data_IF_577130310138
#
_entry.id   IF_577130310138
#
_cell.length_a   1.000
_cell.length_b   1.000
_cell.length_c   1.000
_cell.angle_alpha   90.00
_cell.angle_beta   90.00
_cell.angle_gamma   90.00
#
_symmetry.space_group_name_H-M   'P 1'
#
loop_
_entity.id
_entity.type
_entity.pdbx_description
1 polymer ?
#
# COMPACT_ATOMS: atom_id res chain seq x y z
N UNK A 1 -66.90 52.84 0.03
CA UNK A 1 -65.73 51.89 0.12
C UNK A 1 -64.43 52.23 -0.29
N UNK A 2 -63.51 52.26 0.53
CA UNK A 2 -61.98 52.91 -0.17
C UNK A 2 -61.48 52.56 -1.09
N UNK A 3 -61.18 52.37 -2.71
CA UNK A 3 -60.10 51.34 -3.47
C UNK A 3 -59.35 51.69 -3.71
N UNK A 4 -58.72 53.31 -2.67
CA UNK A 4 -57.71 53.20 -2.35
C UNK A 4 -56.83 52.49 -1.37
N UNK A 5 -58.14 52.00 -0.27
CA UNK A 5 -57.00 50.73 0.55
C UNK A 5 -56.70 49.81 0.47
N UNK A 6 -57.33 49.23 -0.69
CA UNK A 6 -56.95 47.79 -1.45
C UNK A 6 -55.52 48.54 -2.62
N UNK A 7 -55.67 49.08 -2.78
CA UNK A 7 -54.22 49.60 -3.57
C UNK A 7 -53.27 49.66 -2.78
N UNK A 8 -52.99 50.50 -1.95
CA UNK A 8 -51.91 50.22 -0.82
C UNK A 8 -51.66 49.02 -0.21
N UNK A 9 -52.59 48.69 0.39
CA UNK A 9 -52.33 46.75 0.55
C UNK A 9 -51.75 45.94 -0.66
N UNK A 10 -52.38 45.96 -1.48
CA UNK A 10 -51.56 44.86 -2.53
C UNK A 10 -49.87 45.41 -3.21
N UNK A 11 -49.61 46.78 -3.23
CA UNK A 11 -48.35 47.51 -3.13
C UNK A 11 -47.36 47.09 -1.47
N UNK A 12 -47.84 46.93 -0.61
CA UNK A 12 -47.42 46.56 0.39
C UNK A 12 -47.07 45.07 0.21
N UNK A 13 -47.80 44.39 0.15
CA UNK A 13 -47.90 42.38 -0.40
C UNK A 13 -46.67 42.22 -1.08
N UNK A 14 -47.02 43.04 -2.35
CA UNK A 14 -46.37 43.01 -3.57
C UNK A 14 -44.54 42.95 -3.45
N UNK A 15 -44.64 44.27 -2.37
CA UNK A 15 -43.51 44.70 -1.81
C UNK A 15 -42.40 43.88 -0.94
N UNK A 16 -43.36 43.00 -0.01
CA UNK A 16 -43.28 41.71 0.73
C UNK A 16 -42.31 41.06 0.31
N UNK A 17 -43.11 40.38 -1.01
CA UNK A 17 -42.98 39.74 -1.28
C UNK A 17 -41.53 39.71 -2.25
N UNK A 18 -41.47 40.85 -2.90
CA UNK A 18 -39.92 41.37 -3.60
C UNK A 18 -38.81 40.80 -2.52
N UNK A 19 -39.06 41.58 -1.38
CA UNK A 19 -37.88 41.52 -0.64
C UNK A 19 -37.53 40.19 0.44
N UNK A 20 -38.63 39.34 0.16
CA UNK A 20 -38.10 37.82 0.47
C UNK A 20 -37.57 37.10 -0.64
N UNK A 21 -38.32 37.05 -1.97
CA UNK A 21 -37.22 36.76 -3.08
C UNK A 21 -36.13 36.76 -3.23
N UNK A 22 -35.90 38.62 -3.22
CA UNK A 22 -34.51 38.59 -2.87
C UNK A 22 -33.63 38.05 -1.88
N UNK A 23 -34.17 38.38 -0.82
CA UNK A 23 -33.74 37.56 0.04
C UNK A 23 -33.25 35.90 0.24
N UNK A 24 -34.21 35.51 -0.30
CA UNK A 24 -33.52 33.92 -1.15
C UNK A 24 -32.76 33.62 -1.79
N UNK A 25 -32.78 34.64 -2.92
CA UNK A 25 -31.57 34.50 -4.45
C UNK A 25 -30.39 35.11 -3.87
N UNK A 26 -29.94 35.80 -2.80
CA UNK A 26 -28.71 36.14 -2.01
C UNK A 26 -28.49 34.81 -1.02
N UNK A 27 -29.11 33.70 -0.54
CA UNK A 27 -29.11 32.98 0.44
C UNK A 27 -28.43 31.97 -0.62
N UNK A 28 -29.11 31.88 -1.50
CA UNK A 28 -28.89 30.54 -3.18
C UNK A 28 -27.70 31.13 -3.58
N UNK A 29 -27.57 32.46 -3.79
CA UNK A 29 -26.48 32.95 -3.96
C UNK A 29 -24.96 32.45 -3.24
N UNK A 30 -25.08 32.79 -2.20
CA UNK A 30 -24.26 32.58 -0.83
C UNK A 30 -24.16 31.42 -0.67
N UNK A 31 -24.70 30.32 -0.90
CA UNK A 31 -24.78 28.88 -0.34
C UNK A 31 -24.39 28.51 -1.87
N UNK A 32 -23.98 28.96 -3.24
CA UNK A 32 -23.61 28.43 -4.24
C UNK A 32 -22.16 28.66 -4.00
N UNK A 33 -21.91 29.65 -3.74
CA UNK A 33 -20.57 30.54 -4.03
C UNK A 33 -19.82 29.78 -2.69
N UNK A 34 -20.38 29.38 -1.43
CA UNK A 34 -19.54 28.51 -0.58
C UNK A 34 -19.33 27.23 -1.04
N UNK A 35 -20.40 26.48 -1.66
CA UNK A 35 -19.95 25.57 -2.29
C UNK A 35 -18.61 25.10 -3.50
N UNK A 36 -19.44 26.41 -4.63
CA UNK A 36 -17.95 26.72 -5.32
C UNK A 36 -16.68 27.08 -4.57
N UNK A 37 -16.48 27.76 -3.24
CA UNK A 37 -15.26 27.87 -2.42
C UNK A 37 -14.91 26.72 -1.60
N UNK A 38 -15.93 25.68 -1.36
CA UNK A 38 -15.50 24.51 -0.77
C UNK A 38 -14.85 23.12 -1.60
N UNK A 39 -15.44 23.50 -3.07
CA UNK A 39 -15.29 22.33 -4.18
C UNK A 39 -13.32 22.56 -4.69
N UNK A 40 -13.37 23.93 -4.19
CA UNK A 40 -11.88 24.44 -4.70
C UNK A 40 -11.02 24.19 -3.90
N UNK A 41 -11.61 24.37 -2.05
CA UNK A 41 -10.24 23.96 -1.34
C UNK A 41 -10.60 22.38 -1.16
N UNK A 42 -11.54 21.72 -1.64
CA UNK A 42 -11.67 20.13 -1.79
C UNK A 42 -10.25 19.65 -2.51
N UNK A 43 -9.68 19.95 -3.70
CA UNK A 43 -9.06 19.80 -4.55
C UNK A 43 -7.55 19.41 -4.24
N UNK A 44 -7.11 20.50 -2.96
CA UNK A 44 -5.49 20.61 -2.57
C UNK A 44 -5.55 20.18 -1.30
N UNK A 45 -4.60 19.22 -1.28
CA UNK A 45 -3.91 18.49 -0.50
C UNK A 45 -3.32 19.36 1.24
N UNK A 46 -4.14 19.10 2.25
CA UNK A 46 -3.85 20.02 3.48
C UNK A 46 -2.27 19.36 3.56
N UNK A 47 -1.22 20.20 4.46
CA UNK A 47 -0.23 20.28 4.82
C UNK A 47 0.28 18.47 5.85
N UNK A 48 -0.68 17.86 6.24
CA UNK A 48 -0.91 16.64 7.45
C UNK A 48 -0.54 15.67 6.00
N UNK A 49 -1.85 15.84 5.13
CA UNK A 49 -1.82 14.69 3.90
C UNK A 49 -0.71 14.74 3.06
N UNK A 50 0.03 16.28 2.80
CA UNK A 50 1.39 16.24 2.26
C UNK A 50 2.48 15.37 2.97
N UNK A 51 2.43 15.80 4.36
CA UNK A 51 3.65 14.89 5.17
C UNK A 51 3.24 13.24 5.28
N UNK A 52 2.00 13.05 4.92
CA UNK A 52 1.74 11.51 5.46
C UNK A 52 2.22 10.76 3.86
N UNK A 53 1.87 11.27 2.85
CA UNK A 53 1.97 10.70 1.22
C UNK A 53 3.86 10.80 1.16
N UNK A 54 4.35 11.55 2.10
CA UNK A 54 6.10 12.00 2.02
C UNK A 54 6.65 10.46 2.83
N UNK A 55 5.59 10.16 3.52
CA UNK A 55 6.17 8.37 4.27
C UNK A 55 5.99 7.37 3.31
N UNK A 56 5.09 7.14 2.39
CA UNK A 56 4.86 6.69 1.31
C UNK A 56 6.23 6.74 0.24
N UNK A 57 6.34 7.86 0.16
CA UNK A 57 8.14 8.41 -0.63
C UNK A 57 9.39 7.71 0.11
N UNK A 58 9.26 7.77 1.67
CA UNK A 58 10.28 7.62 2.44
C UNK A 58 10.57 5.76 2.67
N UNK A 59 9.42 5.16 2.84
CA UNK A 59 9.69 3.66 2.83
C UNK A 59 9.23 2.71 1.72
N UNK A 60 8.97 3.28 0.71
CA UNK A 60 8.94 2.51 -0.85
C UNK A 60 10.23 2.40 -1.34
N UNK A 61 11.55 3.42 -0.82
CA UNK A 61 12.64 3.01 -1.49
C UNK A 61 13.51 1.77 -0.67
N UNK A 62 12.95 1.70 0.65
CA UNK A 62 13.40 0.05 1.29
C UNK A 62 13.08 -0.75 0.94
N UNK A 63 11.30 -1.09 -0.32
CA UNK A 63 10.80 -1.90 -1.11
C UNK A 63 11.50 -2.17 -2.31
N UNK A 64 11.94 -1.17 -2.92
CA UNK A 64 13.09 -1.26 -3.81
C UNK A 64 14.17 -2.10 -3.63
N UNK A 65 14.97 -1.96 -2.22
CA UNK A 65 16.13 -2.42 -2.16
C UNK A 65 15.69 -3.92 -1.79
N UNK A 66 14.68 -4.33 -0.81
CA UNK A 66 14.18 -5.45 -0.89
C UNK A 66 14.41 -6.55 -2.00
N UNK A 67 13.75 -5.97 -3.00
CA UNK A 67 13.77 -6.62 -4.59
C UNK A 67 14.72 -6.52 -5.48
N UNK A 68 15.76 -5.72 -5.20
CA UNK A 68 16.87 -5.42 -6.03
C UNK A 68 17.96 -5.75 -4.98
N UNK A 69 18.83 -4.66 -4.47
CA UNK A 69 20.05 -4.34 -3.81
C UNK A 69 20.44 -5.43 -3.13
N UNK A 70 19.65 -5.78 -2.15
CA UNK A 70 19.73 -6.75 -0.74
C UNK A 70 19.48 -8.45 -1.22
N UNK A 71 18.99 -9.11 -2.01
CA UNK A 71 19.59 -10.35 -2.61
C UNK A 71 20.99 -10.61 -3.45
N UNK A 72 21.53 -9.19 -4.18
CA UNK A 72 22.60 -9.27 -4.51
C UNK A 72 23.66 -8.98 -3.77
N UNK A 73 23.85 -8.34 -2.76
CA UNK A 73 24.26 -8.69 -1.64
C UNK A 73 24.44 -9.79 -0.59
N UNK A 74 23.17 -10.15 -0.45
CA UNK A 74 22.93 -12.39 0.07
C UNK A 74 23.92 -12.82 -0.61
N UNK A 75 23.86 -12.81 -2.05
CA UNK A 75 24.41 -13.81 -3.05
C UNK A 75 25.55 -13.87 -2.85
N UNK A 76 26.39 -12.46 -2.78
CA UNK A 76 27.82 -12.28 -2.41
C UNK A 76 28.46 -12.65 -1.32
N UNK A 77 27.80 -12.66 -0.13
CA UNK A 77 28.17 -12.63 1.08
C UNK A 77 28.00 -14.85 0.74
N UNK A 78 26.66 -15.07 0.09
CA UNK A 78 26.51 -16.99 -0.13
C UNK A 78 27.67 -17.75 -1.09
N UNK A 79 28.08 -17.03 -1.83
CA UNK A 79 29.58 -17.09 -2.72
C UNK A 79 30.37 -17.49 -2.23
N UNK A 80 30.52 -16.16 -1.19
CA UNK A 80 32.23 -16.31 -0.58
C UNK A 80 31.80 -17.21 0.65
N UNK A 81 30.93 -17.84 0.94
CA UNK A 81 31.08 -18.65 2.08
C UNK A 81 30.23 -20.05 1.48
N UNK A 82 30.91 -19.95 0.26
CA UNK A 82 30.84 -21.76 -0.84
C UNK A 82 29.30 -21.91 -1.07
N UNK A 83 27.99 -21.36 -0.81
CA UNK A 83 26.91 -21.57 -0.53
C UNK A 83 26.08 -21.95 -1.95
N UNK A 84 25.85 -23.19 -2.72
CA UNK A 84 25.03 -23.49 -3.67
C UNK A 84 23.77 -22.14 -4.28
N UNK A 85 23.90 -22.13 -5.09
CA UNK A 85 22.18 -21.44 -5.82
C UNK A 85 21.24 -22.16 -5.32
N UNK A 86 21.13 -22.89 -5.41
CA UNK A 86 19.70 -23.64 -4.77
C UNK A 86 19.41 -23.40 -3.24
N UNK A 87 20.44 -23.32 -2.53
CA UNK A 87 20.28 -23.00 -0.88
C UNK A 87 20.35 -22.00 -0.77
N UNK A 88 20.67 -20.75 -1.45
CA UNK A 88 20.66 -19.55 -1.50
C UNK A 88 19.37 -19.44 -2.03
N UNK A 89 18.66 -19.47 -2.58
CA UNK A 89 16.98 -19.71 -2.96
C UNK A 89 16.21 -19.50 -1.79
N UNK A 90 16.30 -20.86 -1.69
CA UNK A 90 16.13 -22.06 -0.39
C UNK A 90 16.13 -21.14 1.09
N UNK A 91 17.31 -20.42 1.49
CA UNK A 91 17.41 -19.43 2.68
C UNK A 91 16.76 -18.00 2.79
N UNK A 92 16.95 -17.75 1.17
CA UNK A 92 15.78 -16.64 1.22
C UNK A 92 14.67 -16.48 1.49
N UNK A 93 13.99 -17.75 0.86
CA UNK A 93 12.50 -17.78 0.68
C UNK A 93 12.24 -18.21 2.21
N UNK A 94 13.15 -19.04 3.15
CA UNK A 94 12.14 -19.09 4.37
C UNK A 94 12.52 -17.92 5.31
N UNK A 95 13.64 -16.83 5.16
CA UNK A 95 13.65 -15.53 5.27
C UNK A 95 12.62 -14.82 4.98
N UNK A 96 12.11 -14.62 3.80
CA UNK A 96 10.99 -14.00 3.66
C UNK A 96 9.73 -14.57 4.51
N UNK A 97 9.71 -15.98 4.37
CA UNK A 97 8.18 -16.37 5.13
C UNK A 97 8.44 -16.70 6.52
N UNK A 98 9.63 -16.62 7.27
CA UNK A 98 9.39 -16.06 8.73
C UNK A 98 9.49 -14.82 9.10
N UNK A 99 10.08 -13.99 8.14
CA UNK A 99 10.28 -12.16 8.13
C UNK A 99 8.16 -12.17 8.32
N UNK A 100 7.37 -12.82 6.92
CA UNK A 100 5.98 -12.75 7.28
C UNK A 100 5.41 -13.36 8.43
N UNK A 101 5.91 -14.43 8.63
CA UNK A 101 4.97 -15.29 10.13
C UNK A 101 4.76 -14.58 11.21
N UNK A 102 6.02 -13.91 11.23
CA UNK A 102 6.41 -12.75 12.41
C UNK A 102 5.61 -11.34 12.30
N UNK A 103 5.61 -10.83 11.29
CA UNK A 103 4.40 -9.34 10.91
C UNK A 103 2.96 -10.06 11.13
N UNK A 104 2.81 -11.32 10.41
CA UNK A 104 1.29 -12.35 11.22
C UNK A 104 0.66 -11.55 12.43
N UNK A 105 1.96 -12.82 13.24
CA UNK A 105 1.57 -12.39 14.74
C UNK A 105 1.62 -11.17 15.45
N UNK A 106 2.59 -10.73 15.43
CA UNK A 106 3.28 -9.73 15.69
C UNK A 106 2.11 -7.99 15.20
N UNK A 107 1.60 -8.13 14.00
CA UNK A 107 1.23 -6.61 13.14
C UNK A 107 -0.10 -6.46 14.50
N UNK A 108 -1.18 -7.71 14.26
CA UNK A 108 -2.46 -7.31 14.97
C UNK A 108 -1.96 -7.12 16.70
N UNK A 109 -0.83 -7.54 17.55
CA UNK A 109 -0.57 -7.30 18.71
C UNK A 109 -0.01 -6.08 18.65
N UNK A 110 0.71 -5.10 18.21
CA UNK A 110 1.56 -4.39 17.98
C UNK A 110 0.12 -2.96 17.18
N UNK A 111 -0.56 -3.48 16.83
CA UNK A 111 -1.89 -2.39 16.15
C UNK A 111 -2.53 -1.74 16.77
N UNK A 112 -3.14 -3.26 17.91
CA UNK A 112 -3.54 -3.16 19.04
C UNK A 112 -3.42 -2.03 20.20
N UNK A 113 -1.75 -2.46 20.20
CA UNK A 113 -1.33 -1.73 21.48
C UNK A 113 -1.01 -0.31 20.83
N UNK A 114 -1.10 -0.07 19.99
CA UNK A 114 -0.94 1.47 19.31
C UNK A 114 -1.91 2.23 19.04
N UNK A 115 -3.60 1.45 19.28
CA UNK A 115 -4.76 1.92 19.40
C UNK A 115 -4.76 2.80 20.65
N UNK A 116 -4.36 2.38 21.73
CA UNK A 116 -4.84 2.85 23.12
C UNK A 116 -3.84 3.52 23.42
N UNK A 117 -4.55 4.97 24.05
CA UNK A 117 -3.99 5.73 24.84
C UNK A 117 -3.34 6.70 23.86
N UNK A 118 -3.49 7.12 22.41
CA UNK A 118 -2.80 7.54 21.67
C UNK A 118 -1.19 7.33 21.40
N UNK A 119 -0.83 6.08 21.58
CA UNK A 119 0.62 5.35 21.49
C UNK A 119 1.08 5.09 20.06
N UNK A 120 -0.17 5.26 18.73
CA UNK A 120 0.38 5.14 17.25
C UNK A 120 1.74 5.61 17.27
N UNK A 121 1.69 6.61 17.11
CA UNK A 121 3.19 8.14 16.88
C UNK A 121 4.40 7.36 17.57
N UNK A 122 3.80 7.23 18.87
CA UNK A 122 5.14 6.23 19.40
C UNK A 122 5.91 4.85 18.50
N UNK A 123 5.06 4.16 18.70
CA UNK A 123 5.13 2.69 17.99
C UNK A 123 5.96 3.26 16.75
N UNK A 124 4.91 3.90 15.67
CA UNK A 124 5.37 4.26 14.17
C UNK A 124 6.85 4.96 14.25
N UNK A 125 7.25 5.97 15.15
CA UNK A 125 8.72 6.32 15.25
C UNK A 125 9.59 5.27 15.58
N UNK A 126 9.57 4.64 16.91
CA UNK A 126 9.86 2.96 16.95
C UNK A 126 10.68 2.37 15.90
N UNK A 127 9.31 1.92 15.23
CA UNK A 127 9.53 0.99 14.09
C UNK A 127 10.42 1.59 13.21
N UNK A 128 9.90 2.67 12.52
CA UNK A 128 11.33 3.35 11.49
C UNK A 128 12.39 3.64 11.92
N UNK A 129 12.72 3.72 13.15
CA UNK A 129 13.74 4.05 13.87
C UNK A 129 14.72 2.40 13.75
N UNK A 130 13.66 1.50 14.30
CA UNK A 130 14.46 0.34 14.83
C UNK A 130 15.12 0.04 12.90
N UNK A 131 13.73 -0.27 12.01
CA UNK A 131 13.69 -0.38 10.57
C UNK A 131 14.99 0.15 9.69
N UNK A 132 15.47 1.75 9.95
CA UNK A 132 16.41 2.50 9.71
C UNK A 132 17.92 2.01 10.37
N UNK A 133 17.79 2.09 11.55
CA UNK A 133 19.08 1.34 12.02
C UNK A 133 19.78 0.07 11.45
N UNK A 134 18.55 -0.75 11.77
CA UNK A 134 19.05 -2.17 10.88
C UNK A 134 19.47 -2.33 9.93
N UNK A 135 18.56 -1.38 8.59
CA UNK A 135 18.79 -1.52 7.17
C UNK A 135 20.24 -0.41 7.43
N UNK A 136 21.04 0.41 7.85
CA UNK A 136 22.20 0.67 7.92
C UNK A 136 23.30 -0.47 8.52
N UNK A 137 22.68 -1.31 9.14
CA UNK A 137 23.60 -2.27 9.98
C UNK A 137 24.26 -3.25 8.98
N UNK A 138 22.71 -3.67 8.18
CA UNK A 138 23.02 -5.01 6.88
C UNK A 138 24.60 -4.36 6.57
N UNK A 139 24.57 -3.07 6.13
CA UNK A 139 25.78 -2.87 5.39
C UNK A 139 27.22 -3.31 5.97
N UNK A 140 27.04 -3.23 7.02
CA UNK A 140 28.22 -3.93 7.93
C UNK A 140 28.54 -5.63 7.99
N UNK A 141 27.45 -6.04 7.83
CA UNK A 141 27.31 -7.83 8.40
C UNK A 141 28.20 -8.56 7.23
N UNK A 142 29.09 -8.78 7.18
CA UNK A 142 30.16 -9.84 6.34
C UNK A 142 29.83 -11.72 6.53
N UNK A 143 29.21 -11.83 7.72
CA UNK A 143 28.77 -13.43 7.91
C UNK A 143 27.47 -13.48 7.06
N UNK A 144 27.05 -14.40 6.34
CA UNK A 144 25.76 -14.90 5.30
C UNK A 144 24.55 -14.72 6.58
N UNK A 145 25.14 -15.89 7.44
CA UNK A 145 23.70 -16.35 8.42
C UNK A 145 23.44 -14.84 9.07
N UNK A 146 23.95 -14.14 9.61
CA UNK A 146 23.94 -13.29 10.16
C UNK A 146 23.24 -12.14 9.67
N UNK A 147 23.52 -12.09 8.29
CA UNK A 147 22.84 -11.42 7.51
C UNK A 147 21.29 -11.61 6.87
N UNK A 148 20.81 -12.65 7.06
CA UNK A 148 19.49 -12.91 6.94
C UNK A 148 18.95 -12.82 7.95
N UNK A 149 19.85 -13.28 9.77
CA UNK A 149 18.82 -13.10 10.65
C UNK A 149 18.40 -11.59 10.73
N UNK A 150 19.31 -10.26 10.50
CA UNK A 150 18.88 -9.01 10.98
C UNK A 150 18.04 -8.82 9.78
N UNK A 151 18.05 -9.04 8.37
CA UNK A 151 17.54 -8.87 7.60
C UNK A 151 15.93 -9.23 7.90
N UNK A 152 15.97 -10.75 8.52
CA UNK A 152 14.39 -10.78 8.87
C UNK A 152 14.07 -10.07 10.28
N UNK A 153 14.39 -9.31 10.77
CA UNK A 153 14.32 -8.63 12.11
C UNK A 153 13.94 -7.24 11.32
N UNK A 154 14.65 -6.48 10.12
CA UNK A 154 14.89 -5.16 9.93
C UNK A 154 13.51 -5.52 8.57
N UNK A 155 13.09 -6.79 7.94
CA UNK A 155 12.23 -6.43 7.13
C UNK A 155 10.92 -6.73 7.70
N UNK A 156 11.04 -7.68 9.15
CA UNK A 156 9.47 -7.52 9.85
C UNK A 156 9.08 -6.28 10.43
N UNK A 157 10.06 -5.32 10.99
CA UNK A 157 10.51 -4.17 11.62
C UNK A 157 9.56 -2.81 10.69
N UNK A 158 10.18 -3.14 9.07
CA UNK A 158 9.66 -2.54 7.89
C UNK A 158 7.89 -2.82 7.87
N UNK A 159 7.93 -3.72 7.80
CA UNK A 159 6.21 -4.32 7.51
C UNK A 159 5.60 -4.04 8.44
N UNK A 160 5.59 -3.88 10.05
CA UNK A 160 5.08 -3.21 11.28
C UNK A 160 5.08 -1.98 11.16
N UNK A 161 5.97 -1.10 10.23
CA UNK A 161 5.73 0.36 10.12
C UNK A 161 4.50 0.42 9.57
N UNK A 162 4.20 -0.19 8.42
CA UNK A 162 3.44 -0.31 7.48
C UNK A 162 2.17 -0.39 7.73
N UNK A 163 1.95 -1.06 8.91
CA UNK A 163 0.55 -1.74 9.41
C UNK A 163 0.15 -0.16 10.90
N UNK A 164 1.03 0.17 10.95
CA UNK A 164 0.95 1.37 11.92
C UNK A 164 0.50 2.50 10.63
N UNK A 165 1.39 2.51 9.58
CA UNK A 165 1.06 4.09 8.74
C UNK A 165 -0.20 3.90 7.94
N UNK A 166 -0.66 2.53 7.64
CA UNK A 166 -2.11 2.14 6.90
C UNK A 166 -2.88 2.87 7.68
N UNK A 167 -3.00 2.77 9.26
CA UNK A 167 -3.90 2.85 10.22
C UNK A 167 -4.09 4.00 10.58
N UNK A 168 -2.90 4.62 10.29
CA UNK A 168 -3.10 6.43 10.37
C UNK A 168 -3.89 7.29 9.24
N UNK A 169 -4.29 6.80 8.47
CA UNK A 169 -4.99 7.00 7.21
C UNK A 169 -6.29 7.73 7.84
N UNK A 170 -6.83 7.55 8.87
CA UNK A 170 -8.42 7.52 9.36
C UNK A 170 -8.56 8.97 10.06
N UNK A 171 -6.61 8.74 11.02
CA UNK A 171 -6.20 10.14 12.05
C UNK A 171 -5.41 11.51 10.98
N UNK A 172 -5.71 10.97 9.06
CA UNK A 172 -4.46 12.06 9.04
C UNK A 172 -6.19 12.74 8.14
N UNK A 173 -7.22 12.43 7.37
CA UNK A 173 -7.87 12.44 6.31
C UNK A 173 -9.22 12.33 6.80
N UNK A 174 -10.55 12.80 6.10
CA UNK A 174 -11.65 12.40 6.28
C UNK A 174 -12.23 11.65 5.07
N UNK A 175 -13.20 10.71 4.67
CA UNK A 175 -13.30 9.33 4.39
C UNK A 175 -13.84 9.58 3.19
N UNK A 176 -13.91 11.31 2.97
CA UNK A 176 -14.55 11.98 1.00
C UNK A 176 -13.48 11.66 0.68
N UNK A 177 -11.80 12.10 1.32
CA UNK A 177 -10.60 12.39 0.82
C UNK A 177 -9.79 10.96 0.78
N UNK A 178 -9.84 10.04 1.54
CA UNK A 178 -8.76 8.69 1.99
C UNK A 178 -8.40 8.11 0.57
N UNK A 179 -9.90 8.48 -0.56
CA UNK A 179 -9.24 7.65 -1.61
C UNK A 179 -7.96 8.11 -2.21
N UNK A 180 -8.00 9.72 -2.36
CA UNK A 180 -7.49 10.21 -3.00
C UNK A 180 -5.59 10.80 -2.44
N UNK A 181 -6.00 11.07 -0.76
CA UNK A 181 -4.85 10.77 -0.12
C UNK A 181 -4.14 9.27 -0.27
N UNK A 182 -4.63 8.26 -0.19
CA UNK A 182 -3.69 6.91 -0.53
C UNK A 182 -3.38 6.42 -1.54
N UNK A 183 -4.53 7.11 -2.84
CA UNK A 183 -3.33 6.98 -4.10
C UNK A 183 -2.71 8.08 -4.52
N UNK A 184 -2.47 9.34 -3.81
CA UNK A 184 -1.24 10.34 -4.08
C UNK A 184 -0.44 9.57 -3.02
N UNK A 185 -0.70 9.02 -1.82
CA UNK A 185 0.76 8.35 -1.56
C UNK A 185 1.38 7.25 -1.80
N UNK A 186 0.61 5.84 -2.84
CA UNK A 186 1.51 5.50 -3.74
C UNK A 186 1.89 6.12 -4.61
N UNK A 187 1.12 6.87 -5.46
CA UNK A 187 1.86 7.52 -6.54
C UNK A 187 3.63 8.09 -6.48
N UNK A 188 3.33 9.24 -5.79
CA UNK A 188 4.20 9.38 -5.07
C UNK A 188 5.38 8.41 -4.45
N UNK A 189 5.24 7.16 -3.78
CA UNK A 189 5.91 6.00 -3.15
C UNK A 189 6.73 6.18 -4.58
N UNK A 190 5.78 5.76 -5.92
CA UNK A 190 6.36 4.99 -6.86
C UNK A 190 7.72 5.81 -7.19
N UNK A 191 7.29 7.10 -7.52
CA UNK A 191 8.22 7.69 -8.30
C UNK A 191 9.18 8.29 -7.35
N UNK A 192 9.42 8.45 -5.96
CA UNK A 192 9.94 8.89 -5.00
C UNK A 192 10.65 7.95 -4.54
N UNK A 193 10.71 6.51 -4.68
CA UNK A 193 11.55 5.31 -4.68
C UNK A 193 12.79 5.13 -5.84
N UNK A 194 12.65 5.67 -7.03
CA UNK A 194 13.53 5.86 -7.92
C UNK A 194 14.59 6.33 -7.54
N UNK A 195 14.47 7.89 -6.48
CA UNK A 195 15.41 8.62 -6.59
C UNK A 195 16.40 8.32 -5.37
N UNK A 196 16.26 7.51 -4.87
CA UNK A 196 17.61 6.41 -3.93
C UNK A 196 17.65 5.23 -4.35
N UNK A 197 17.14 4.46 -5.39
CA UNK A 197 17.53 3.31 -6.14
C UNK A 197 18.30 3.62 -7.49
N UNK A 198 18.25 4.88 -7.95
CA UNK A 198 18.80 5.13 -9.28
C UNK A 198 20.80 5.35 -8.80
N UNK A 199 20.58 6.43 -7.53
CA UNK A 199 21.71 6.18 -7.14
C UNK A 199 22.44 5.60 -6.33
N UNK A 200 21.67 4.73 -5.50
CA UNK A 200 22.53 2.99 -5.42
C UNK A 200 22.94 2.06 -6.93
N UNK A 201 22.05 2.16 -7.69
CA UNK A 201 22.33 1.94 -8.56
C UNK A 201 23.66 2.02 -9.26
N UNK A 202 23.52 3.50 -10.10
CA UNK A 202 24.49 3.87 -10.19
C UNK A 202 25.86 3.47 -9.75
N UNK A 203 25.81 3.88 -8.42
CA UNK A 203 27.01 3.59 -7.78
C UNK A 203 27.06 2.07 -7.41
N UNK A 204 26.35 1.01 -7.54
CA UNK A 204 26.97 -0.42 -7.76
C UNK A 204 27.69 -0.65 -8.68
N UNK A 205 27.38 0.09 -10.22
CA UNK A 205 27.18 -0.68 -11.40
C UNK A 205 28.25 0.35 -11.95
N UNK A 206 29.23 1.41 -11.33
CA UNK A 206 29.98 2.31 -11.59
C UNK A 206 31.21 2.24 -10.25
N UNK A 207 30.88 1.29 -9.42
CA UNK A 207 32.16 1.22 -8.50
C UNK A 207 33.33 0.71 -8.97
N UNK A 208 33.41 0.02 -9.75
CA UNK A 208 34.77 -0.33 -10.32
C UNK A 208 35.30 1.00 -10.91
N UNK A 209 34.82 1.76 -11.67
CA UNK A 209 35.67 3.33 -12.32
C UNK A 209 35.79 3.85 -11.31
N UNK A 210 35.29 4.17 -10.36
CA UNK A 210 35.37 4.78 -9.06
C UNK A 210 36.58 4.05 -7.95
N UNK A 211 37.20 2.84 -7.94
CA UNK A 211 37.83 2.45 -7.39
C UNK A 211 37.50 1.96 -5.99
N UNK A 212 35.94 1.48 -5.78
CA UNK A 212 34.95 0.99 -4.90
C UNK A 212 35.02 -0.45 -4.95
N UNK A 213 34.83 -1.38 -4.08
CA UNK A 213 34.79 -2.87 -4.35
C UNK A 213 33.18 -2.79 -4.53
N UNK A 214 32.39 -4.06 -5.30
CA UNK A 214 31.15 -4.02 -5.32
C UNK A 214 30.03 -3.98 -3.64
N UNK A 215 31.35 -4.78 -3.25
CA UNK A 215 30.81 -5.21 -1.89
C UNK A 215 30.20 -3.44 -0.79
N UNK A 216 31.47 -2.54 -0.99
CA UNK A 216 31.39 -1.68 -0.26
C UNK A 216 30.13 -0.58 -0.99
N UNK A 217 30.08 -0.87 -2.29
CA UNK A 217 29.27 -0.08 -3.16
C UNK A 217 28.07 -0.71 -2.59
N UNK A 218 27.05 -1.68 -2.12
CA UNK A 218 26.19 -2.27 -1.95
C UNK A 218 25.85 -2.00 -0.47
N UNK A 219 27.01 -1.85 0.38
CA UNK A 219 26.88 -1.50 2.01
C UNK A 219 26.80 -0.02 1.94
N UNK A 220 27.18 0.97 1.01
CA UNK A 220 26.63 2.69 0.81
C UNK A 220 25.49 2.26 0.29
N UNK A 221 24.93 1.69 -0.29
CA UNK A 221 23.69 1.74 -1.12
C UNK A 221 22.53 1.90 0.07
N UNK A 222 23.08 0.64 1.12
CA UNK A 222 22.09 0.23 2.63
C UNK A 222 21.75 1.96 3.60
N UNK A 223 23.43 2.05 3.75
CA UNK A 223 23.02 3.48 4.22
C UNK A 223 22.57 4.85 3.44
N UNK A 224 22.57 4.82 2.30
CA UNK A 224 21.61 5.51 1.97
C UNK A 224 20.26 5.45 1.67
N UNK A 225 19.50 4.52 1.79
CA UNK A 225 18.44 4.00 1.99
C UNK A 225 17.51 4.10 3.24
N UNK A 226 18.50 3.60 3.92
CA UNK A 226 18.50 4.28 5.57
C UNK A 226 18.03 5.42 6.04
N UNK A 227 19.26 6.24 5.39
CA UNK A 227 19.15 7.61 5.82
C UNK A 227 18.15 8.53 4.88
N UNK A 228 17.57 8.03 3.89
CA UNK A 228 16.34 8.15 2.96
C UNK A 228 15.10 7.94 4.07
N UNK A 229 14.85 6.86 4.02
CA UNK A 229 13.44 6.24 5.03
C UNK A 229 13.41 6.98 6.38
N UNK A 230 14.61 7.51 6.60
CA UNK A 230 14.51 8.32 8.07
C UNK A 230 14.67 9.62 7.98
N UNK A 231 15.17 10.18 6.85
CA UNK A 231 15.05 11.65 6.64
C UNK A 231 13.66 12.22 6.28
N UNK A 232 13.34 11.69 5.18
CA UNK A 232 11.96 11.70 4.21
C UNK A 232 10.44 11.37 5.32
N UNK A 233 10.68 10.57 6.40
CA UNK A 233 10.00 10.26 7.58
C UNK A 233 9.43 11.24 8.62
N UNK A 234 10.61 12.45 9.06
CA UNK A 234 10.91 13.37 10.19
C UNK A 234 9.58 14.37 9.79
N UNK A 235 9.12 14.71 8.60
CA UNK A 235 7.81 15.80 8.66
C UNK A 235 6.92 14.78 8.94
N UNK A 236 6.27 13.58 8.96
CA UNK A 236 5.35 13.25 9.48
C UNK A 236 5.53 12.54 11.04
N UNK A 237 6.56 12.12 11.51
CA UNK A 237 6.88 12.07 12.77
C UNK A 237 7.01 13.23 13.47
N UNK A 238 7.07 14.41 13.44
CA UNK A 238 6.67 15.77 14.06
C UNK A 238 5.47 16.02 14.28
N UNK A 239 4.84 15.79 12.98
CA UNK A 239 2.86 16.39 12.89
C UNK A 239 2.17 15.25 13.26
N UNK A 240 2.36 14.22 13.30
CA UNK A 240 1.22 13.33 13.24
C UNK A 240 0.58 13.49 14.58
N UNK A 241 -0.59 13.39 15.29
CA UNK A 241 -1.05 13.22 16.03
C UNK A 241 -2.74 12.30 15.54
N UNK A 242 -2.20 11.18 17.00
CA UNK A 242 -3.33 10.31 16.96
C UNK A 242 -4.79 11.14 17.55
N UNK A 243 -6.26 10.59 16.30
CA UNK A 243 -6.82 11.47 16.94
C UNK A 243 -7.90 9.98 17.50
N UNK A 244 -7.62 9.07 16.42
CA UNK A 244 -8.72 7.99 17.06
C UNK A 244 -8.13 7.06 17.94
N UNK A 245 -9.17 6.83 19.26
CA UNK A 245 -8.10 5.57 19.75
C UNK A 245 -9.44 5.35 21.38
N UNK A 246 -8.52 3.86 21.62
CA UNK A 246 -9.28 3.51 22.57
C UNK A 246 -9.12 4.34 24.26
N UNK A 247 -9.90 4.97 24.57
CA UNK A 247 -9.79 5.73 26.25
C UNK A 247 -10.23 4.16 26.87
N UNK A 248 -9.42 3.64 27.33
CA UNK A 248 -8.86 2.78 28.15
C UNK A 248 -9.80 3.55 29.65
N UNK A 249 -11.28 2.60 30.28
CA UNK A 249 -10.84 2.46 31.67
C UNK A 249 -9.87 1.73 32.05
N UNK A 250 -9.25 1.18 33.41
CA UNK A 250 -8.50 0.76 34.02
C UNK A 250 -8.58 -0.77 34.11
N UNK A 251 -10.04 -1.69 32.82
CA UNK A 251 -8.97 -2.93 33.09
C UNK A 251 -7.86 -3.28 32.23
N UNK A 252 -6.92 -3.78 32.88
CA UNK A 252 -6.17 -4.47 32.12
C UNK A 252 -6.16 -5.75 31.15
N UNK A 253 -6.92 -4.99 30.13
CA UNK A 253 -7.69 -5.95 29.21
C UNK A 253 -6.53 -6.83 28.23
N UNK A 254 -6.26 -7.87 28.66
CA UNK A 254 -5.27 -9.09 28.14
C UNK A 254 -5.57 -8.84 26.15
N UNK A 255 -4.63 -8.07 25.73
CA UNK A 255 -4.20 -7.76 24.17
C UNK A 255 -4.87 -9.28 23.72
N UNK A 256 -4.32 -10.45 23.74
CA UNK A 256 -4.73 -11.74 23.24
C UNK A 256 -6.37 -11.88 23.31
N UNK A 257 -6.69 -11.52 24.47
CA UNK A 257 -8.63 -11.58 24.89
C UNK A 257 -9.23 -10.21 23.52
N UNK A 258 -8.54 -9.51 23.32
CA UNK A 258 -8.93 -8.15 23.06
C UNK A 258 -9.08 -8.50 21.88
N UNK A 259 -7.68 -9.13 20.87
CA UNK A 259 -7.60 -9.69 19.63
C UNK A 259 -8.97 -10.85 19.39
N UNK A 260 -8.88 -11.92 20.17
CA UNK A 260 -10.19 -13.13 19.86
C UNK A 260 -11.51 -12.48 19.82
N UNK A 261 -11.75 -10.77 20.61
CA UNK A 261 -12.90 -10.43 20.65
C UNK A 261 -13.13 -9.68 19.05
N UNK A 262 -11.84 -9.02 18.47
CA UNK A 262 -11.82 -8.58 17.39
C UNK A 262 -11.64 -9.42 15.95
N UNK A 263 -11.34 -10.64 16.28
CA UNK A 263 -11.38 -11.32 15.03
C UNK A 263 -13.42 -12.49 15.06
N UNK A 264 -14.09 -12.08 16.24
CA UNK A 264 -15.58 -12.43 16.36
C UNK A 264 -16.04 -11.18 15.74
N UNK A 265 -15.80 -9.78 15.84
CA UNK A 265 -16.49 -9.29 15.05
C UNK A 265 -16.32 -8.95 13.83
N UNK A 266 -14.91 -9.03 13.30
CA UNK A 266 -14.35 -9.38 11.94
C UNK A 266 -15.53 -10.50 11.33
N UNK A 267 -15.97 -11.39 11.84
CA UNK A 267 -16.33 -12.87 11.63
C UNK A 267 -17.64 -12.27 11.31
N UNK A 268 -18.11 -11.59 12.52
CA UNK A 268 -19.87 -11.59 12.82
C UNK A 268 -20.48 -10.19 11.71
N UNK A 269 -19.42 -9.04 11.11
CA UNK A 269 -19.09 -7.90 10.11
C UNK A 269 -19.19 -8.89 8.90
N UNK A 270 -20.41 -9.12 8.30
CA UNK A 270 -19.80 -9.83 6.88
C UNK A 270 -19.53 -9.56 5.85
N UNK A 271 -19.34 -7.72 6.07
CA UNK A 271 -19.13 -6.47 4.71
C UNK A 271 -17.18 -6.88 4.97
N UNK A 272 -16.82 -6.85 6.35
CA UNK A 272 -15.71 -6.59 6.65
C UNK A 272 -14.73 -8.14 6.17
N UNK A 273 -15.58 -9.17 6.62
CA UNK A 273 -14.96 -10.41 6.24
C UNK A 273 -15.12 -11.04 4.97
N UNK A 274 -16.14 -10.86 3.97
CA UNK A 274 -15.81 -10.94 2.48
C UNK A 274 -14.66 -9.95 2.00
N UNK A 275 -14.56 -8.75 2.68
CA UNK A 275 -13.74 -7.91 1.85
C UNK A 275 -11.75 -8.66 2.46
N UNK A 276 -12.06 -8.77 3.32
CA UNK A 276 -10.80 -8.96 3.88
C UNK A 276 -10.51 -10.95 3.31
N UNK A 277 -11.26 -11.47 2.94
CA UNK A 277 -11.23 -12.97 1.99
C UNK A 277 -11.41 -12.65 0.83
N UNK A 278 -11.87 -11.44 0.10
CA UNK A 278 -11.28 -10.84 -1.51
C UNK A 278 -10.22 -10.58 -1.69
N UNK A 279 -9.39 -9.67 -0.61
CA UNK A 279 -8.29 -8.70 -0.62
C UNK A 279 -7.32 -10.13 -0.35
N UNK A 280 -7.17 -11.20 0.35
CA UNK A 280 -6.53 -12.26 0.13
C UNK A 280 -6.38 -12.87 -0.87
N UNK A 281 -6.93 -13.04 -1.73
CA UNK A 281 -7.15 -13.59 -3.17
C UNK A 281 -6.71 -13.13 -3.76
N UNK A 282 -6.96 -11.60 -4.41
CA UNK A 282 -6.45 -10.86 -5.61
C UNK A 282 -5.37 -10.36 -5.15
N UNK A 283 -4.81 -9.82 -3.77
CA UNK A 283 -3.54 -9.13 -3.63
C UNK A 283 -2.84 -10.19 -3.79
N UNK A 284 -2.75 -11.13 -3.56
CA UNK A 284 -2.37 -12.76 -3.10
C UNK A 284 -1.37 -12.45 -5.16
N UNK A 285 -2.68 -12.58 -5.53
CA UNK A 285 -2.22 -12.43 -7.68
C UNK A 285 -1.22 -11.34 -7.45
N UNK A 286 -1.91 -10.31 -7.55
CA UNK A 286 -0.91 -9.17 -7.45
C UNK A 286 0.38 -8.98 -7.51
N UNK A 287 0.82 -9.27 -5.75
CA UNK A 287 2.01 -9.16 -5.30
C UNK A 287 2.69 -10.52 -5.50
N UNK A 288 2.49 -11.62 -6.18
CA UNK A 288 3.03 -12.89 -6.65
C UNK A 288 3.64 -12.29 -8.18
N UNK A 289 2.49 -11.69 -8.95
CA UNK A 289 2.80 -11.01 -10.08
C UNK A 289 3.93 -10.43 -10.24
N UNK A 290 4.09 -8.95 -8.71
CA UNK A 290 4.83 -8.72 -8.86
C UNK A 290 6.33 -8.70 -8.29
N UNK A 291 6.73 -10.43 -7.38
CA UNK A 291 7.25 -10.97 -6.91
C UNK A 291 7.70 -12.12 -7.66
N UNK A 292 6.85 -12.28 -8.06
CA UNK A 292 7.99 -13.47 -9.22
C UNK A 292 8.32 -12.92 -10.78
N UNK A 293 7.97 -11.62 -11.55
CA UNK A 293 8.24 -10.74 -12.81
C UNK A 293 9.44 -11.26 -12.88
N UNK A 294 10.38 -11.14 -11.90
CA UNK A 294 11.64 -11.45 -12.14
C UNK A 294 12.23 -12.57 -12.46
N UNK A 295 11.60 -13.50 -12.05
CA UNK A 295 12.05 -15.46 -12.32
C UNK A 295 11.46 -15.60 -13.38
N UNK A 296 10.48 -14.69 -13.72
CA UNK A 296 9.70 -14.99 -14.88
C UNK A 296 10.25 -14.57 -16.51
N UNK A 297 10.17 -13.61 -16.46
CA UNK A 297 11.21 -12.66 -17.16
C UNK A 297 12.54 -13.10 -17.49
N UNK A 298 13.48 -14.15 -16.73
CA UNK A 298 14.45 -14.86 -17.06
C UNK A 298 14.04 -16.49 -17.33
N UNK A 299 12.92 -16.80 -17.21
CA UNK A 299 12.60 -17.62 -17.71
C UNK A 299 12.36 -17.69 -19.38
N UNK A 300 11.58 -16.37 -19.58
CA UNK A 300 11.57 -15.95 -20.98
C UNK A 300 13.17 -15.61 -21.61
N UNK A 301 14.65 -15.69 -20.96
CA UNK A 301 15.35 -14.90 -21.87
C UNK A 301 15.71 -13.60 -21.78
N UNK A 302 15.33 -13.20 -20.81
CA UNK A 302 15.71 -11.56 -20.57
C UNK A 302 16.71 -12.04 -20.20
N UNK A 303 17.74 -10.57 -20.06
CA UNK A 303 18.75 -9.54 -19.47
C UNK A 303 18.45 -9.26 -18.05
N UNK A 304 19.40 -9.58 -17.78
CA UNK A 304 18.94 -8.62 -16.08
C UNK A 304 18.67 -6.82 -16.34
N UNK A 305 19.30 -6.57 -17.22
CA UNK A 305 18.98 -5.28 -17.52
C UNK A 305 17.60 -4.86 -18.00
N UNK A 306 16.98 -5.58 -18.74
CA UNK A 306 15.84 -5.24 -19.21
C UNK A 306 15.05 -5.59 -17.87
N UNK A 307 15.28 -6.50 -17.39
CA UNK A 307 14.23 -6.94 -16.01
C UNK A 307 14.14 -5.40 -15.50
N UNK A 308 15.51 -4.71 -14.75
CA UNK A 308 15.54 -3.55 -14.62
C UNK A 308 14.84 -2.78 -15.00
N UNK A 309 15.20 -2.33 -16.13
CA UNK A 309 14.22 -1.28 -16.90
C UNK A 309 12.57 -1.50 -16.94
N UNK A 310 12.25 -2.76 -17.31
CA UNK A 310 11.13 -3.09 -16.97
C UNK A 310 10.55 -2.63 -15.50
N UNK A 311 10.76 -3.06 -14.84
CA UNK A 311 10.62 -2.39 -13.12
C UNK A 311 10.60 -1.12 -12.90
N UNK A 312 11.63 -0.18 -13.94
CA UNK A 312 11.55 0.98 -14.00
C UNK A 312 10.02 1.86 -14.79
N UNK A 313 10.16 0.82 -15.88
CA UNK A 313 8.97 1.48 -16.42
C UNK A 313 7.76 1.34 -15.78
N UNK A 314 7.62 0.06 -15.61
CA UNK A 314 6.42 -0.17 -14.58
C UNK A 314 6.20 1.08 -13.10
N UNK A 315 7.14 1.47 -12.75
CA UNK A 315 7.03 2.76 -11.31
C UNK A 315 6.44 3.73 -12.16
N UNK A 316 7.23 4.35 -13.56
CA UNK A 316 6.82 5.19 -14.13
C UNK A 316 5.34 5.57 -14.66
N UNK A 317 4.79 4.40 -15.06
CA UNK A 317 3.76 4.50 -15.39
C UNK A 317 2.63 4.19 -14.48
N UNK A 318 3.11 3.51 -13.09
CA UNK A 318 2.17 3.37 -12.06
C UNK A 318 1.94 4.80 -11.35
N UNK A 319 2.86 5.53 -11.50
CA UNK A 319 2.66 7.62 -10.85
C UNK A 319 1.28 8.02 -11.50
N UNK A 320 1.56 8.17 -12.80
CA UNK A 320 0.31 9.13 -13.41
C UNK A 320 -1.43 7.88 -12.80
N UNK A 321 -0.76 6.93 -13.35
CA UNK A 321 -2.53 5.85 -13.18
C UNK A 321 -3.22 5.73 -11.61
N UNK A 322 -2.01 5.94 -10.91
CA UNK A 322 -2.49 6.24 -9.06
C UNK A 322 -3.01 7.53 -9.06
N UNK A 323 -2.70 8.72 -9.58
CA UNK A 323 -3.19 9.49 -9.80
C UNK A 323 -5.06 9.75 -10.33
N UNK A 324 -4.89 9.27 -11.19
CA UNK A 324 -5.85 8.99 -12.34
C UNK A 324 -7.08 7.89 -11.01
N UNK A 325 -6.59 7.18 -10.72
CA UNK A 325 -7.56 6.55 -9.97
C UNK A 325 -7.96 7.15 -8.55
N UNK A 326 -7.23 7.97 -7.92
CA UNK A 326 -7.81 8.75 -6.88
C UNK A 326 -8.48 9.54 -7.35
N UNK A 327 -8.25 10.68 -8.36
CA UNK A 327 -9.41 11.49 -9.11
C UNK A 327 -10.91 10.47 -9.51
N UNK A 328 -10.59 9.89 -9.59
CA UNK A 328 -11.95 9.16 -10.70
C UNK A 328 -12.52 8.85 -9.31
N UNK A 329 -11.91 8.03 -8.05
CA UNK A 329 -12.96 7.51 -6.62
C UNK A 329 -13.87 8.45 -6.14
N UNK A 330 -13.26 9.62 -6.32
CA UNK A 330 -13.74 10.71 -5.70
C UNK A 330 -15.08 10.94 -6.08
N UNK A 331 -15.73 10.60 -7.31
CA UNK A 331 -16.66 10.28 -8.02
C UNK A 331 -17.81 9.44 -7.44
N UNK A 332 -17.09 8.74 -6.05
CA UNK A 332 -17.92 7.59 -5.54
C UNK A 332 -17.71 6.06 -6.52
N UNK A 333 -17.11 6.04 -6.73
CA UNK A 333 -16.42 4.67 -8.09
C UNK A 333 -15.31 3.65 -7.80
N UNK A 334 -14.87 3.83 -6.10
CA UNK A 334 -13.80 3.45 -5.46
C UNK A 334 -14.45 1.58 -5.74
N UNK A 335 -15.53 1.20 -5.80
CA UNK A 335 -15.79 -0.05 -5.64
C UNK A 335 -15.53 -0.48 -7.21
N UNK A 336 -16.31 0.39 -7.73
CA UNK A 336 -16.00 -0.15 -9.52
C UNK A 336 -14.83 -0.19 -10.05
N UNK A 337 -13.43 1.03 -9.43
CA UNK A 337 -12.92 0.58 -9.55
C UNK A 337 -11.44 -0.43 -9.63
N UNK A 338 -12.04 -0.78 -8.09
CA UNK A 338 -10.77 -2.03 -7.15
C UNK A 338 -11.53 -3.44 -8.26
N UNK A 339 -12.82 -3.41 -8.42
CA UNK A 339 -13.63 -4.24 -9.60
C UNK A 339 -12.75 -4.82 -10.62
N UNK A 340 -12.43 -3.32 -11.54
CA UNK A 340 -11.80 -2.86 -13.18
C UNK A 340 -10.33 -3.54 -12.78
N UNK A 341 -9.88 -3.08 -11.37
CA UNK A 341 -8.40 -3.68 -11.32
C UNK A 341 -8.13 -5.17 -11.44
N UNK A 342 -9.21 -5.80 -10.58
CA UNK A 342 -9.26 -7.18 -10.63
C UNK A 342 -9.66 -7.88 -11.51
N UNK A 343 -10.20 -7.25 -12.38
CA UNK A 343 -10.50 -7.79 -14.04
C UNK A 343 -9.35 -7.71 -14.63
N UNK A 344 -8.71 -6.42 -14.66
CA UNK A 344 -7.46 -6.12 -15.71
C UNK A 344 -6.45 -7.17 -15.07
N UNK A 345 -6.57 -7.21 -14.02
CA UNK A 345 -5.36 -8.25 -13.39
C UNK A 345 -5.51 -9.51 -13.93
N UNK A 346 -6.61 -10.13 -14.04
CA UNK A 346 -7.02 -11.52 -14.61
C UNK A 346 -6.90 -12.02 -16.20
N UNK A 347 -6.92 -10.21 -16.90
CA UNK A 347 -6.57 -10.47 -18.16
C UNK A 347 -5.17 -10.46 -18.49
N UNK A 348 -4.19 -9.65 -17.33
CA UNK A 348 -2.88 -10.18 -17.23
C UNK A 348 -2.54 -11.18 -17.12
N UNK A 349 -2.98 -11.98 -16.08
CA UNK A 349 -2.73 -13.48 -16.09
C UNK A 349 -2.89 -14.27 -16.71
N UNK A 350 -3.80 -13.74 -17.78
CA UNK A 350 -4.36 -14.79 -18.73
C UNK A 350 -3.62 -14.28 -20.00
N UNK A 351 -3.18 -12.88 -20.22
CA UNK A 351 -2.02 -12.73 -21.52
C UNK A 351 -0.73 -13.63 -20.84
N UNK A 352 -0.41 -13.39 -19.72
CA UNK A 352 1.00 -13.85 -19.24
C UNK A 352 1.05 -15.44 -19.32
N UNK A 353 0.04 -16.19 -19.35
CA UNK A 353 -0.14 -17.48 -19.43
C UNK A 353 0.01 -18.06 -20.92
N UNK A 354 -0.12 -16.87 -22.01
CA UNK A 354 -0.16 -16.96 -23.53
C UNK A 354 0.97 -16.35 -24.11
N UNK A 355 2.28 -15.73 -23.07
CA UNK A 355 3.91 -15.16 -23.19
C UNK A 355 4.25 -16.11 -23.99
N UNK A 356 4.98 -16.17 -24.95
CA UNK A 356 5.73 -17.08 -25.99
C UNK A 356 7.46 -16.16 -26.72
N UNK A 357 7.64 -14.09 -26.39
CA UNK A 357 7.95 -13.83 -26.92
C UNK A 357 8.34 -12.66 -25.75
N UNK A 358 10.21 -12.47 -26.23
CA UNK A 358 10.45 -11.31 -24.86
C UNK A 358 10.09 -10.01 -24.83
N UNK A 359 9.46 -9.30 -25.97
CA UNK A 359 8.74 -8.18 -26.04
C UNK A 359 7.60 -7.66 -25.10
N UNK A 360 6.75 -9.28 -25.27
CA UNK A 360 5.40 -8.97 -24.43
C UNK A 360 5.65 -8.66 -22.94
N UNK A 361 6.99 -8.98 -22.45
CA UNK A 361 7.11 -8.87 -21.38
C UNK A 361 6.83 -6.96 -20.77
N UNK A 362 7.56 -6.43 -21.67
CA UNK A 362 7.53 -4.88 -21.74
C UNK A 362 6.12 -4.39 -21.75
N UNK A 363 4.93 -4.95 -22.20
CA UNK A 363 3.71 -4.61 -22.38
C UNK A 363 3.06 -5.37 -21.25
N UNK A 364 3.43 -6.29 -20.86
CA UNK A 364 2.98 -6.90 -19.31
C UNK A 364 3.28 -5.73 -18.23
N UNK A 365 4.47 -5.39 -18.33
CA UNK A 365 5.27 -4.64 -17.09
C UNK A 365 4.03 -3.13 -17.45
N UNK A 366 4.14 -2.60 -18.30
CA UNK A 366 3.32 -1.30 -19.07
C UNK A 366 1.51 -1.71 -17.86
N UNK A 367 1.12 -2.51 -18.53
CA UNK A 367 -0.25 -3.13 -17.75
C UNK A 367 0.07 -3.46 -16.29
N UNK A 368 0.89 -3.87 -16.03
CA UNK A 368 0.94 -3.98 -14.22
C UNK A 368 0.95 -2.73 -13.43
N UNK A 369 2.10 -1.80 -14.54
CA UNK A 369 1.95 -0.68 -13.92
C UNK A 369 0.63 0.46 -14.14
N UNK A 370 -0.69 0.24 -14.93
CA UNK A 370 -1.72 0.94 -15.08
C UNK A 370 -2.79 0.61 -13.48
N UNK A 371 -2.60 -0.62 -13.30
CA UNK A 371 -3.53 -1.10 -12.57
C UNK A 371 -2.80 -1.35 -10.33
N UNK A 372 -1.44 -1.59 -10.69
CA UNK A 372 -0.80 -1.80 -9.41
C UNK A 372 -1.25 -0.71 -8.33
N UNK A 373 -1.09 0.46 -8.82
CA UNK A 373 -1.23 1.49 -7.37
C UNK A 373 -2.42 2.08 -7.43
N UNK A 374 -3.37 1.97 -8.37
CA UNK A 374 -5.18 1.93 -8.58
C UNK A 374 -5.51 1.27 -7.20
N UNK A 375 -5.34 -0.26 -7.55
CA UNK A 375 -5.89 -1.38 -6.49
C UNK A 375 -5.24 -1.62 -5.38
N UNK A 376 -3.73 -1.34 -4.88
CA UNK A 376 -3.61 -1.19 -3.93
C UNK A 376 -4.35 -0.36 -2.60
N UNK A 377 -3.80 0.88 -3.49
CA UNK A 377 -4.49 2.70 -2.64
C UNK A 377 -6.27 2.30 -2.41
N UNK A 378 -6.56 2.17 -3.71
CA UNK A 378 -8.24 2.11 -3.25
C UNK A 378 -8.34 0.56 -1.97
N UNK A 379 -7.69 -0.04 -1.93
CA UNK A 379 -8.19 -1.25 -1.19
C UNK A 379 -7.81 -0.86 0.38
N UNK A 380 -7.10 -0.44 0.27
CA UNK A 380 -5.66 0.61 1.62
C UNK A 380 -7.64 1.35 2.24
N UNK A 381 -7.67 2.26 1.54
CA UNK A 381 -8.76 3.93 1.72
C UNK A 381 -10.27 2.56 1.79
N UNK A 382 -10.43 1.97 1.13
CA UNK A 382 -11.71 1.31 1.54
C UNK A 382 -11.82 0.47 2.43
N UNK A 383 -10.63 -0.26 3.21
CA UNK A 383 -10.59 -0.86 4.34
C UNK A 383 -10.69 0.33 5.53
N UNK A 384 -10.01 1.19 5.15
CA UNK A 384 -10.35 2.11 6.34
C UNK A 384 -12.13 2.69 6.75
N UNK A 385 -12.07 2.82 5.04
CA UNK A 385 -14.04 3.23 5.57
C UNK A 385 -14.63 2.21 6.24
N UNK A 386 -14.28 0.89 5.86
CA UNK A 386 -15.62 0.01 6.13
C UNK A 386 -15.13 -0.73 8.10
N UNK A 387 -14.03 -0.05 9.11
CA UNK A 387 -13.32 -0.41 9.72
C UNK A 387 -14.02 -0.01 10.92
N UNK A 388 -13.87 0.24 12.08
CA UNK A 388 -13.79 1.50 13.19
C UNK A 388 -12.04 2.19 13.10
N UNK A 389 -12.50 3.40 12.99
CA UNK A 389 -11.44 3.92 13.30
C UNK A 389 -10.34 4.20 14.32
N UNK A 390 -11.46 3.95 15.85
CA UNK A 390 -10.44 3.83 16.80
C UNK A 390 -9.59 2.49 17.17
N UNK A 391 -9.89 1.36 16.15
CA UNK A 391 -9.61 0.20 16.29
C UNK A 391 -8.48 -0.37 15.06
N UNK A 392 -8.24 0.77 14.04
CA UNK A 392 -7.83 1.20 12.91
C UNK A 392 -6.17 0.32 12.95
N UNK A 393 -5.49 0.37 13.65
CA UNK A 393 -4.04 -0.27 13.77
C UNK A 393 -4.17 -2.07 13.97
N UNK A 394 -5.21 -2.38 14.97
CA UNK A 394 -5.32 -4.03 15.43
C UNK A 394 -6.22 -4.40 13.62
N UNK A 395 -7.10 -4.02 13.23
CA UNK A 395 -7.65 -4.05 12.32
C UNK A 395 -6.75 -3.77 10.93
N UNK A 396 -5.83 -2.85 10.42
CA UNK A 396 -4.70 -3.20 9.70
C UNK A 396 -4.29 -4.36 9.87
N UNK A 397 -3.59 -4.72 11.08
CA UNK A 397 -2.68 -5.51 11.47
C UNK A 397 -3.25 -7.16 10.50
N UNK A 398 -4.89 -7.43 10.62
CA UNK A 398 -5.66 -8.46 10.03
C UNK A 398 -5.43 -8.51 8.46
N UNK A 399 -5.54 -7.32 7.94
CA UNK A 399 -5.55 -6.65 6.84
C UNK A 399 -4.40 -7.29 6.45
N UNK A 400 -2.95 -7.03 6.78
CA UNK A 400 -1.55 -7.17 6.26
C UNK A 400 -1.25 -8.61 6.54
N UNK A 401 -1.62 -9.25 7.51
CA UNK A 401 -1.95 -10.66 7.65
C UNK A 401 -2.69 -11.77 6.08
N UNK A 402 -3.40 -10.98 5.41
CA UNK A 402 -4.26 -11.03 4.60
C UNK A 402 -3.31 -10.62 3.00
N UNK A 403 -2.97 -9.60 3.27
CA UNK A 403 -1.94 -8.98 1.85
C UNK A 403 -0.44 -9.90 1.92
N UNK A 404 0.10 -10.27 2.68
CA UNK A 404 1.49 -10.62 2.35
C UNK A 404 1.64 -12.07 3.07
N UNK A 405 0.81 -12.65 3.65
CA UNK A 405 0.36 -14.12 4.48
C UNK A 405 -0.33 -14.71 2.93
N UNK A 406 -1.02 -14.37 2.11
CA UNK A 406 -1.06 -14.31 0.82
C UNK A 406 -0.28 -14.83 0.22
N UNK A 407 0.31 -14.34 -0.13
CA UNK A 407 1.88 -13.85 -1.44
C UNK A 407 2.77 -14.99 -0.99
N UNK A 408 2.81 -15.96 -0.10
CA UNK A 408 3.54 -16.81 0.17
C UNK A 408 2.62 -17.96 -0.61
N UNK A 409 1.38 -17.62 -0.48
CA UNK A 409 0.24 -19.14 -1.04
C UNK A 409 0.39 -18.87 -2.54
N UNK A 410 0.59 -17.91 -3.41
CA UNK A 410 0.46 -18.09 -4.98
C UNK A 410 1.66 -18.07 -5.58
N UNK A 411 3.06 -17.69 -4.39
CA UNK A 411 4.13 -17.96 -5.30
C UNK A 411 4.23 -19.24 -4.96
N UNK A 412 4.20 -20.16 -4.04
CA UNK A 412 4.38 -21.17 -3.45
C UNK A 412 3.59 -22.06 -4.77
N UNK A 413 2.48 -21.87 -4.93
CA UNK A 413 1.48 -22.84 -5.75
C UNK A 413 2.09 -22.51 -7.23
N UNK A 414 2.18 -21.19 -7.79
CA UNK A 414 2.81 -20.88 -8.71
C UNK A 414 3.93 -21.81 -9.22
N UNK A 415 4.82 -21.96 -8.52
CA UNK A 415 6.43 -22.55 -8.32
C UNK A 415 6.00 -24.31 -8.52
N UNK A 416 5.16 -24.86 -7.55
CA UNK A 416 4.74 -26.06 -7.49
C UNK A 416 4.24 -26.43 -9.05
N UNK A 417 2.63 -25.75 -9.27
CA UNK A 417 2.58 -26.01 -10.93
C UNK A 417 3.32 -25.81 -12.00
N UNK A 418 4.49 -24.75 -11.79
CA UNK A 418 5.26 -24.68 -12.99
C UNK A 418 5.98 -26.11 -13.03
N UNK A 419 7.04 -26.95 -11.75
CA UNK A 419 7.70 -27.79 -11.33
C UNK A 419 6.72 -29.33 -12.06
N UNK A 420 5.22 -29.18 -11.65
CA UNK A 420 4.99 -30.67 -12.27
C UNK A 420 4.17 -30.32 -13.98
N UNK A 421 3.96 -29.01 -14.05
CA UNK A 421 3.76 -29.36 -15.54
C UNK A 421 4.86 -28.83 -16.71
N UNK A 422 5.87 -28.85 -16.24
CA UNK A 422 7.56 -28.48 -16.67
C UNK A 422 7.43 -27.05 -17.05
N UNK A 423 6.57 -25.97 -16.85
CA UNK A 423 6.06 -25.30 -17.93
C UNK A 423 6.09 -23.56 -17.23
N UNK A 424 6.35 -22.56 -16.89
CA UNK A 424 6.44 -21.60 -16.02
C UNK A 424 4.80 -20.75 -16.30
N UNK A 425 4.51 -21.22 -17.49
CA UNK A 425 3.24 -20.59 -18.16
C UNK A 425 1.98 -20.60 -17.22
N UNK A 426 2.45 -22.35 -16.88
CA UNK A 426 1.24 -23.21 -16.24
C UNK A 426 0.67 -22.18 -14.98
N UNK A 427 2.14 -22.54 -14.34
CA UNK A 427 2.02 -21.41 -12.73
C UNK A 427 1.40 -20.21 -13.08
N UNK A 428 2.34 -19.33 -13.84
CA UNK A 428 1.40 -17.54 -14.03
C UNK A 428 -0.49 -17.90 -14.15
N UNK A 429 -0.80 -19.10 -15.22
CA UNK A 429 -2.12 -19.38 -15.29
C UNK A 429 -2.80 -19.47 -14.41
N UNK A 430 -2.28 -20.10 -13.41
CA UNK A 430 -3.31 -20.47 -11.85
C UNK A 430 -3.68 -19.27 -11.51
N UNK A 431 -2.69 -17.78 -11.70
CA UNK A 431 -3.27 -16.94 -10.36
C UNK A 431 -4.42 -16.52 -11.24
N UNK A 432 -4.56 -16.53 -12.92
CA UNK A 432 -6.05 -15.87 -12.93
C UNK A 432 -7.06 -16.68 -11.83
N UNK A 433 -7.00 -17.66 -11.38
CA UNK A 433 -7.83 -18.05 -10.85
C UNK A 433 -8.35 -17.04 -9.48
N UNK A 434 -7.06 -16.73 -9.12
CA UNK A 434 -7.02 -16.12 -7.61
C UNK A 434 -7.83 -14.64 -7.34
N UNK A 435 -8.33 -14.24 -9.28
CA UNK A 435 -8.48 -12.87 -9.24
C UNK A 435 -9.62 -13.12 -9.47
N UNK A 436 -10.05 -14.35 -9.84
CA UNK A 436 -11.54 -14.73 -10.21
C UNK A 436 -12.52 -15.16 -8.92
N UNK A 437 -12.12 -15.86 -7.75
CA UNK A 437 -12.38 -15.89 -6.78
C UNK A 437 -12.30 -14.33 -5.79
N UNK A 438 -11.29 -13.73 -6.23
CA UNK A 438 -11.31 -12.46 -5.52
C UNK A 438 -12.23 -11.59 -5.70
N UNK A 439 -12.90 -11.55 -7.35
CA UNK A 439 -13.80 -10.85 -7.94
C UNK A 439 -15.28 -11.06 -6.88
N UNK A 440 -15.28 -12.39 -7.19
CA UNK A 440 -16.23 -13.24 -6.79
C UNK A 440 -17.16 -12.71 -5.52
N UNK A 441 -16.13 -13.09 -4.71
CA UNK A 441 -16.18 -12.27 -2.99
C UNK A 441 -16.26 -11.12 -2.81
N UNK A 442 -15.45 -9.94 -3.76
CA UNK A 442 -15.26 -8.49 -3.57
C UNK A 442 -16.78 -8.03 -3.87
N UNK A 443 -17.40 -8.78 -4.81
CA UNK A 443 -18.64 -8.52 -5.16
C UNK A 443 -20.01 -8.70 -4.36
N UNK A 444 -19.67 -9.71 -3.63
CA UNK A 444 -20.60 -10.88 -2.16
C UNK A 444 -20.39 -9.39 -1.36
N UNK A 445 -19.12 -8.95 -0.92
CA UNK A 445 -18.72 -7.98 0.50
C UNK A 445 -19.56 -6.59 -0.22
N UNK A 446 -19.40 -6.31 -1.14
CA UNK A 446 -20.26 -4.67 -1.80
C UNK A 446 -21.36 -4.59 -1.82
N UNK A 447 -22.32 -5.84 -1.71
CA UNK A 447 -23.72 -5.97 -1.84
C UNK A 447 -23.84 -6.30 0.01
N UNK A 448 -22.99 -6.36 1.34
CA UNK A 448 -23.32 -6.75 2.45
C UNK A 448 -23.26 -4.82 2.89
N UNK A 449 -24.20 -4.65 3.92
CA UNK A 449 -24.62 -3.50 4.11
C UNK A 449 -23.50 -3.91 5.81
N UNK A 450 -22.96 -2.71 6.06
CA UNK A 450 -22.03 -2.58 7.03
C UNK A 450 -22.90 -2.55 8.52
N UNK A 451 -21.82 -3.85 9.83
CA UNK A 451 -23.00 -3.43 10.84
C UNK A 451 -22.98 -1.87 11.76
N UNK A 452 -22.12 -1.18 11.13
CA UNK A 452 -22.16 0.98 11.08
C UNK A 452 -23.23 1.38 10.55
N UNK A 453 -23.51 0.89 9.50
CA UNK A 453 -24.82 1.05 8.93
C UNK A 453 -26.27 1.25 9.83
#
# INVERSE_FOLDING_TARGET
MDVTFLEDNCVREARTISIEIAGADQTLRGSLNRRGRDNSMGDKLTALEKKWILYDVANSAFTMMVSTIIPIYFNQLGKQAGISEVNYLAYWGYTISISTLIVAILGPILGAAADKGRRKKFYFALTIILGAIGCAALGFVREWLIFLVVFCIVKSVYSLSLVIYDSTLADVTTPERMDNVSSQGYAWGYIGSCIPFIACLVLVLGSGSIGMSQMMALSVSLIITALWWMGVSVPILKSYRQVNYLTGGEEHHNILKQLGSSLKDVVKDRKILFFLLAFFFYIDGVYTIIDMSTAYGSALGLGTTDMLLALLVTQFVAFPFAILFGKLSQKGMSEKLIMVSIMAYTGIAIFAFFMSASWQFWVLAVCVGMFQGGIQALSRSYFTKIIPAERSGEFFGFYDICGKGASVIGSTLMGLVSQVTGSVNYGVGVIAIFFIIGLALFIVSTRQKSAQE
#
